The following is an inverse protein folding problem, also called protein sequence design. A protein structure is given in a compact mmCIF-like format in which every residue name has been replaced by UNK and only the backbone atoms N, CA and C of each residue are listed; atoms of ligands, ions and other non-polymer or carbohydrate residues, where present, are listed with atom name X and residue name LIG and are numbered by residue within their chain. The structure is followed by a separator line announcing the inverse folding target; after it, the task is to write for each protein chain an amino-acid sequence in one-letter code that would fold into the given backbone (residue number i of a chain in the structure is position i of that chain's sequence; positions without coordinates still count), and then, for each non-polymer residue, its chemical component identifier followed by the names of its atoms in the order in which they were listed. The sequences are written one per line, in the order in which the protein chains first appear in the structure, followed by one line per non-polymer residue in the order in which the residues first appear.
data_IF_734684811367
#
_entry.id   IF_734684811367
#
_cell.length_a   1.000
_cell.length_b   1.000
_cell.length_c   1.000
_cell.angle_alpha   90.00
_cell.angle_beta   90.00
_cell.angle_gamma   90.00
#
_symmetry.space_group_name_H-M   'P 1'
#
loop_
_entity.id
_entity.type
_entity.pdbx_description
1 polymer ?
#
# COMPACT_ATOMS: atom_id res chain seq x y z
N UNK A 1 13.94 36.47 -15.67
CA UNK A 1 15.80 37.33 -15.48
C UNK A 1 16.57 36.36 -15.48
N UNK A 2 17.46 35.98 -16.40
CA UNK A 2 18.30 34.93 -16.22
C UNK A 2 19.10 34.81 -15.65
N UNK A 3 19.47 33.60 -14.93
CA UNK A 3 21.39 33.31 -14.84
C UNK A 3 21.48 31.69 -15.05
N UNK A 4 21.48 31.47 -15.74
CA UNK A 4 22.62 30.22 -15.93
C UNK A 4 23.98 30.85 -15.62
N UNK A 5 25.22 29.41 -15.11
CA UNK A 5 26.72 29.76 -14.86
C UNK A 5 26.82 28.36 -15.51
N UNK A 6 27.87 28.44 -16.94
CA UNK A 6 28.90 27.52 -17.15
C UNK A 6 29.87 28.20 -16.62
N UNK A 7 30.88 27.13 -16.20
CA UNK A 7 32.28 27.06 -16.28
C UNK A 7 32.54 25.90 -16.51
N UNK A 8 33.67 26.04 -17.54
CA UNK A 8 34.79 24.96 -18.86
C UNK A 8 35.89 25.27 -19.12
N UNK A 9 36.62 24.93 -18.97
CA UNK A 9 38.54 24.75 -19.54
C UNK A 9 39.36 25.87 -19.30
N UNK A 10 40.77 26.09 -19.23
CA UNK A 10 41.54 25.20 -18.95
C UNK A 10 42.76 25.77 -19.17
N UNK A 11 44.14 24.99 -19.37
CA UNK A 11 45.34 25.68 -20.19
C UNK A 11 46.40 26.19 -18.78
N UNK A 12 47.34 25.63 -18.67
CA UNK A 12 48.82 25.64 -19.25
C UNK A 12 49.54 24.27 -19.17
N UNK A 13 49.89 23.89 -19.57
CA UNK A 13 51.28 22.59 -19.47
C UNK A 13 52.63 23.89 -19.35
N UNK A 14 53.52 23.08 -18.63
CA UNK A 14 54.94 23.78 -18.70
C UNK A 14 55.78 22.62 -18.92
N UNK A 15 57.04 22.27 -19.65
CA UNK A 15 57.98 20.98 -19.41
C UNK A 15 59.43 21.84 -19.13
N UNK A 16 59.81 21.21 -18.46
CA UNK A 16 61.41 21.38 -17.98
C UNK A 16 62.00 20.02 -17.64
N UNK A 17 62.84 19.63 -18.65
CA UNK A 17 64.02 18.29 -17.90
C UNK A 17 64.57 19.31 -16.73
N UNK A 18 65.71 18.52 -15.93
CA UNK A 18 67.06 18.58 -15.40
C UNK A 18 67.17 17.02 -14.86
N UNK A 19 68.49 16.94 -14.44
CA UNK A 19 68.79 15.44 -14.46
C UNK A 19 69.41 15.37 -12.47
N UNK A 20 69.89 14.12 -12.58
CA UNK A 20 70.71 13.37 -11.65
C UNK A 20 70.26 13.89 -10.22
N UNK A 21 70.22 12.20 -9.40
CA UNK A 21 70.26 12.56 -7.53
C UNK A 21 69.83 11.56 -7.13
N UNK A 22 70.49 10.31 -6.76
CA UNK A 22 70.22 8.84 -5.90
C UNK A 22 69.91 9.65 -4.71
N UNK A 23 68.68 8.53 -4.09
CA UNK A 23 68.22 8.99 -2.59
C UNK A 23 67.36 7.91 -2.38
N UNK A 24 66.78 6.67 -2.95
CA UNK A 24 65.95 6.16 -2.37
C UNK A 24 65.56 5.71 -1.04
N UNK A 25 64.54 6.42 -0.36
CA UNK A 25 64.08 6.29 1.00
C UNK A 25 63.01 4.98 0.96
N UNK A 26 63.08 4.12 2.09
CA UNK A 26 62.71 2.87 2.01
C UNK A 26 60.97 3.31 2.23
N UNK A 27 59.87 2.97 1.13
CA UNK A 27 58.88 3.30 0.98
C UNK A 27 58.16 2.03 1.76
N UNK A 28 57.39 2.19 3.33
CA UNK A 28 56.68 1.11 3.79
C UNK A 28 55.65 0.66 3.03
N UNK A 29 55.57 -0.47 2.33
CA UNK A 29 54.26 -0.78 1.73
C UNK A 29 53.02 -1.15 2.70
N UNK A 30 51.98 -0.22 3.00
CA UNK A 30 51.38 -0.74 3.81
C UNK A 30 50.47 -2.32 3.70
N UNK A 31 50.24 -3.00 4.03
CA UNK A 31 49.16 -4.35 3.81
C UNK A 31 48.28 -4.04 2.85
N UNK A 32 48.70 -4.39 1.94
CA UNK A 32 47.58 -4.51 1.09
C UNK A 32 46.08 -5.23 1.51
N UNK A 33 44.77 -5.05 2.01
CA UNK A 33 43.89 -6.20 2.74
C UNK A 33 43.11 -6.88 1.31
N UNK A 34 43.73 -8.33 1.75
CA UNK A 34 42.98 -9.23 0.76
C UNK A 34 41.72 -8.94 0.92
N UNK A 35 41.01 -8.51 -0.25
CA UNK A 35 39.55 -8.45 -0.30
C UNK A 35 39.73 -9.66 -1.19
N UNK A 36 38.96 -10.56 0.14
CA UNK A 36 38.66 -12.11 -0.70
C UNK A 36 37.50 -11.31 -2.14
N UNK A 37 37.88 -12.23 -3.09
CA UNK A 37 36.91 -12.11 -3.91
C UNK A 37 35.66 -12.71 -3.91
N UNK A 38 34.57 -12.26 -4.08
CA UNK A 38 33.00 -12.81 -3.81
C UNK A 38 33.34 -13.10 -4.77
N UNK A 39 32.67 -14.93 -4.77
CA UNK A 39 32.43 -15.80 -5.97
C UNK A 39 31.06 -15.31 -6.36
N UNK A 40 30.62 -14.81 -7.57
CA UNK A 40 29.46 -14.27 -8.05
C UNK A 40 28.53 -15.45 -8.52
N UNK A 41 27.57 -15.36 -8.00
CA UNK A 41 26.37 -16.53 -8.42
C UNK A 41 25.16 -15.98 -9.58
N UNK A 42 24.71 -16.63 -10.44
CA UNK A 42 24.13 -16.47 -11.20
C UNK A 42 22.66 -15.11 -10.74
N UNK A 43 22.38 -15.76 -9.26
CA UNK A 43 21.43 -15.08 -9.11
C UNK A 43 20.34 -15.31 -9.74
N UNK A 44 19.71 -17.02 -9.90
CA UNK A 44 18.75 -17.68 -10.54
C UNK A 44 18.75 -19.06 -9.36
N UNK A 45 17.47 -18.85 -8.98
CA UNK A 45 17.52 -20.35 -8.08
C UNK A 45 17.06 -21.42 -9.15
N UNK A 46 17.86 -22.19 -9.37
CA UNK A 46 17.69 -23.78 -10.23
C UNK A 46 17.33 -24.57 -9.82
N UNK A 47 16.95 -24.43 -8.53
CA UNK A 47 15.91 -25.82 -7.66
C UNK A 47 14.63 -25.30 -7.63
N UNK A 48 14.17 -24.07 -8.74
CA UNK A 48 12.69 -23.86 -8.67
C UNK A 48 12.26 -24.55 -9.72
N UNK A 49 13.17 -24.99 -10.76
CA UNK A 49 12.74 -25.76 -12.86
C UNK A 49 12.62 -26.95 -11.74
N UNK A 50 11.25 -26.97 -13.10
CA UNK A 50 10.67 -27.93 -13.54
C UNK A 50 10.85 -28.71 -14.99
N UNK A 51 12.31 -29.63 -14.74
CA UNK A 51 12.91 -30.32 -16.07
C UNK A 51 11.83 -31.13 -16.96
N UNK A 52 10.91 -31.42 -15.93
CA UNK A 52 10.37 -32.21 -16.70
C UNK A 52 8.55 -31.06 -18.08
N UNK A 53 8.98 -30.04 -17.38
CA UNK A 53 8.54 -29.12 -18.64
C UNK A 53 9.28 -28.60 -19.73
N UNK A 54 8.72 -28.83 -21.19
CA UNK A 54 9.61 -28.00 -22.00
C UNK A 54 9.96 -26.36 -22.15
N UNK A 55 10.99 -25.60 -21.98
CA UNK A 55 10.58 -24.67 -21.59
C UNK A 55 10.15 -23.68 -22.89
N UNK A 56 9.72 -24.36 -23.84
CA UNK A 56 9.11 -23.35 -25.19
C UNK A 56 7.69 -23.76 -25.14
N UNK A 57 7.06 -24.80 -24.10
CA UNK A 57 5.66 -24.66 -24.22
C UNK A 57 5.29 -24.33 -22.65
N UNK A 58 5.98 -24.07 -21.96
CA UNK A 58 5.20 -23.45 -20.76
C UNK A 58 6.60 -23.19 -19.87
N UNK A 59 7.25 -21.68 -20.33
CA UNK A 59 8.53 -21.37 -19.55
C UNK A 59 7.76 -21.04 -18.33
N UNK A 60 6.76 -20.34 -17.92
CA UNK A 60 6.65 -19.85 -16.32
C UNK A 60 6.38 -21.86 -15.55
N UNK A 61 5.75 -22.33 -15.85
CA UNK A 61 6.18 -23.81 -15.36
C UNK A 61 7.34 -24.44 -15.19
N UNK A 62 7.96 -24.58 -16.35
CA UNK A 62 9.69 -24.53 -16.31
C UNK A 62 10.45 -23.89 -15.55
N UNK A 63 10.19 -23.04 -15.33
CA UNK A 63 11.01 -22.32 -13.95
C UNK A 63 10.47 -21.98 -12.30
N UNK A 64 9.16 -22.14 -12.53
CA UNK A 64 8.39 -22.34 -10.80
C UNK A 64 8.06 -23.42 -10.60
N UNK A 65 8.19 -24.88 -11.51
CA UNK A 65 7.11 -25.71 -11.26
C UNK A 65 7.65 -26.51 -10.00
N UNK A 66 9.09 -26.58 -9.48
CA UNK A 66 8.96 -27.07 -8.24
C UNK A 66 8.17 -26.08 -7.39
N UNK A 67 8.56 -25.24 -7.13
CA UNK A 67 8.35 -24.09 -6.31
C UNK A 67 6.40 -24.03 -6.08
N UNK A 68 6.24 -23.57 -7.26
CA UNK A 68 4.31 -24.32 -6.98
C UNK A 68 3.88 -25.48 -6.56
N UNK A 69 5.22 -26.48 -6.76
CA UNK A 69 4.41 -27.89 -6.10
C UNK A 69 4.51 -28.48 -4.51
N UNK A 70 5.56 -27.07 -4.23
CA UNK A 70 6.14 -27.20 -2.92
C UNK A 70 5.37 -26.58 -1.60
N UNK A 71 5.01 -24.68 -2.30
CA UNK A 71 4.76 -23.68 -1.45
C UNK A 71 3.40 -23.56 -1.58
N UNK A 72 2.62 -23.59 -0.15
CA UNK A 72 1.63 -23.34 -0.05
C UNK A 72 1.30 -21.77 0.06
N UNK A 73 0.02 -21.34 -0.16
CA UNK A 73 -0.26 -19.72 0.25
C UNK A 73 -0.63 -19.71 1.84
N UNK A 74 0.17 -19.13 2.48
CA UNK A 74 -0.42 -18.74 4.13
C UNK A 74 -1.99 -18.63 4.27
N UNK A 75 -2.55 -18.99 5.31
CA UNK A 75 -3.97 -19.11 5.51
C UNK A 75 -4.31 -17.29 5.16
N UNK A 76 -3.49 -16.46 5.88
CA UNK A 76 -3.89 -15.07 5.98
C UNK A 76 -3.85 -14.39 4.47
N UNK A 77 -3.24 -15.17 4.06
CA UNK A 77 -3.00 -14.40 2.34
C UNK A 77 -3.75 -14.51 1.34
N UNK A 78 -4.22 -13.80 0.23
CA UNK A 78 -5.28 -14.73 -0.85
C UNK A 78 -4.29 -14.75 -1.97
N UNK A 79 -2.84 -14.61 -2.04
CA UNK A 79 -2.30 -15.38 -3.34
C UNK A 79 -0.77 -15.29 -2.22
N UNK A 80 0.69 -15.79 -2.91
CA UNK A 80 1.96 -15.97 -2.62
C UNK A 80 2.74 -16.22 -3.80
N UNK A 81 3.41 -15.15 -3.11
CA UNK A 81 4.75 -15.43 -4.25
C UNK A 81 6.12 -14.65 -4.29
N UNK A 82 6.85 -13.90 -5.05
CA UNK A 82 8.06 -13.34 -4.56
C UNK A 82 7.99 -12.07 -4.43
N UNK A 83 6.82 -11.35 -4.71
CA UNK A 83 6.50 -9.67 -4.33
C UNK A 83 5.75 -10.13 -3.27
N UNK A 84 5.04 -11.06 -2.79
CA UNK A 84 4.56 -11.03 -1.41
C UNK A 84 5.72 -11.32 -0.18
N UNK A 85 6.20 -12.27 -0.60
CA UNK A 85 7.74 -12.90 0.23
C UNK A 85 8.70 -11.45 0.18
N UNK A 86 8.92 -11.07 -0.09
CA UNK A 86 9.75 -9.34 -0.01
C UNK A 86 8.90 -8.29 0.66
N UNK A 87 7.34 -8.43 0.64
CA UNK A 87 6.74 -7.57 1.10
C UNK A 87 6.36 -7.75 2.99
N UNK A 88 6.97 -9.23 3.00
CA UNK A 88 6.62 -9.55 4.20
C UNK A 88 7.74 -9.40 5.13
N UNK A 89 9.03 -9.54 4.34
CA UNK A 89 10.24 -9.48 5.13
C UNK A 89 10.46 -7.88 5.51
N UNK A 90 10.49 -7.09 4.38
CA UNK A 90 10.03 -5.49 4.57
C UNK A 90 8.99 -5.59 5.77
N UNK A 91 8.11 -5.80 5.82
CA UNK A 91 6.75 -4.86 6.98
C UNK A 91 7.19 -6.05 8.06
N UNK A 92 8.26 -7.29 7.84
CA UNK A 92 9.01 -7.38 9.63
C UNK A 92 9.57 -6.67 10.00
N UNK A 93 10.53 -6.41 9.21
CA UNK A 93 11.96 -5.39 9.37
C UNK A 93 11.69 -3.97 9.94
N UNK A 94 9.86 -3.89 9.24
CA UNK A 94 9.65 -2.20 9.37
C UNK A 94 8.79 -2.33 11.36
N UNK A 95 8.16 -3.44 11.20
CA UNK A 95 7.79 -3.53 12.48
C UNK A 95 8.74 -4.10 13.15
N UNK A 96 9.70 -4.41 13.17
CA UNK A 96 10.99 -4.46 14.58
C UNK A 96 11.44 -2.76 15.09
N UNK A 97 11.30 -2.11 13.69
CA UNK A 97 11.53 -0.83 14.15
C UNK A 97 10.82 -0.12 14.95
N UNK A 98 9.61 -0.33 14.62
CA UNK A 98 8.34 0.32 15.03
C UNK A 98 8.68 -0.31 16.49
N UNK A 99 8.79 -2.21 17.12
CA UNK A 99 8.67 -1.79 18.45
C UNK A 99 9.65 -1.42 19.03
N UNK A 100 11.30 -1.52 18.86
CA UNK A 100 12.04 -0.83 18.76
C UNK A 100 12.00 0.43 19.56
N UNK A 101 11.76 1.44 18.31
CA UNK A 101 11.61 2.68 18.88
C UNK A 101 10.31 2.76 20.14
N UNK A 102 8.70 1.98 19.82
CA UNK A 102 7.90 2.35 21.10
C UNK A 102 8.30 1.62 22.31
N UNK A 103 9.42 1.12 22.25
CA UNK A 103 9.79 0.41 23.66
C UNK A 103 10.92 1.78 24.17
N UNK A 104 10.83 2.98 23.76
CA UNK A 104 12.29 3.72 24.41
C UNK A 104 10.92 5.20 24.53
N UNK A 105 11.70 5.79 25.86
CA UNK A 105 11.02 6.86 26.00
C UNK A 105 11.21 8.04 24.41
N UNK A 106 10.40 8.98 23.98
CA UNK A 106 10.77 9.73 22.97
C UNK A 106 10.23 10.79 23.16
N UNK A 107 10.45 12.40 22.86
CA UNK A 107 10.36 13.63 23.02
C UNK A 107 8.87 13.88 22.48
N UNK A 108 8.14 14.62 23.36
CA UNK A 108 6.77 14.73 22.36
C UNK A 108 6.78 15.54 21.84
N UNK A 109 5.64 15.20 21.17
CA UNK A 109 5.75 15.59 19.27
C UNK A 109 6.86 15.32 18.25
N UNK A 110 7.79 14.76 18.97
CA UNK A 110 8.52 13.70 17.60
C UNK A 110 7.84 12.50 17.48
N UNK A 111 8.35 12.62 15.75
CA UNK A 111 7.96 11.39 14.92
C UNK A 111 8.10 9.95 15.90
N UNK A 112 9.46 9.86 16.82
CA UNK A 112 9.51 8.70 17.63
C UNK A 112 8.31 8.51 18.23
N UNK A 113 8.22 9.83 18.83
CA UNK A 113 6.79 9.54 19.86
C UNK A 113 5.65 9.14 19.11
N UNK A 114 5.42 9.75 18.26
CA UNK A 114 3.93 9.76 17.26
C UNK A 114 4.08 8.01 16.67
N UNK A 115 5.37 7.73 16.69
CA UNK A 115 5.47 6.05 15.96
C UNK A 115 4.84 5.24 16.62
N UNK A 116 5.31 5.25 18.49
CA UNK A 116 5.36 4.65 19.21
C UNK A 116 3.98 4.68 19.91
N UNK A 117 3.42 5.89 20.09
CA UNK A 117 1.90 6.11 20.25
C UNK A 117 1.16 5.13 19.96
N UNK A 118 1.41 5.32 18.23
CA UNK A 118 0.06 4.87 16.94
C UNK A 118 0.18 3.01 17.40
N UNK A 119 1.67 2.74 17.68
CA UNK A 119 1.64 1.19 17.60
C UNK A 119 0.99 0.80 18.74
N UNK A 120 1.44 1.50 20.12
CA UNK A 120 0.69 1.22 21.07
C UNK A 120 -0.74 1.51 21.02
N UNK A 121 -1.23 2.38 20.54
CA UNK A 121 -2.75 2.50 20.44
C UNK A 121 -3.30 1.15 19.65
N UNK A 122 -2.94 1.00 18.36
CA UNK A 122 -2.99 -0.20 17.84
C UNK A 122 -3.12 -1.43 18.53
N UNK A 123 -2.46 -1.51 19.28
CA UNK A 123 -2.07 -2.87 19.80
C UNK A 123 -2.97 -2.70 20.89
N UNK A 124 -3.02 -1.99 21.68
CA UNK A 124 -4.32 -2.16 22.58
C UNK A 124 -5.96 -2.57 22.55
N UNK A 125 -5.70 -3.66 22.24
CA UNK A 125 -7.09 -4.16 22.35
C UNK A 125 -7.93 -4.34 23.58
N UNK A 126 -7.61 -4.11 24.36
CA UNK A 126 -8.01 -4.76 25.52
C UNK A 126 -9.21 -2.99 25.74
N UNK A 127 -8.21 -1.76 25.57
CA UNK A 127 -8.96 -0.48 25.16
C UNK A 127 -9.90 -0.76 24.27
N UNK A 128 -9.64 -0.81 22.65
CA UNK A 128 -10.44 -1.40 21.93
C UNK A 128 -11.71 -1.92 22.28
N UNK A 129 -11.54 -3.18 22.70
CA UNK A 129 -13.13 -4.00 23.16
C UNK A 129 -13.81 -3.07 24.10
N UNK A 130 -12.87 -2.54 25.26
CA UNK A 130 -14.11 -1.96 26.24
C UNK A 130 -14.47 -0.78 25.66
N UNK A 131 -13.86 0.34 24.75
CA UNK A 131 -14.55 1.03 23.77
C UNK A 131 -16.17 1.01 23.10
N UNK A 132 -15.68 -0.02 22.64
CA UNK A 132 -17.08 -0.67 21.41
C UNK A 132 -17.39 0.65 20.56
N UNK A 133 -17.92 0.83 20.27
CA UNK A 133 -18.47 1.85 19.25
C UNK A 133 -18.42 3.42 19.73
N UNK A 134 -17.99 3.23 21.03
CA UNK A 134 -18.11 5.15 21.52
C UNK A 134 -17.23 6.02 20.94
N UNK A 135 -16.22 5.74 20.34
CA UNK A 135 -15.43 6.77 19.41
C UNK A 135 -16.60 7.28 18.46
N UNK A 136 -17.26 6.70 17.93
CA UNK A 136 -17.91 6.80 16.37
C UNK A 136 -19.90 7.43 16.81
N UNK A 137 -19.78 7.79 18.52
CA UNK A 137 -21.12 8.48 18.64
C UNK A 137 -21.71 9.74 18.15
N UNK A 138 -19.99 9.87 18.26
CA UNK A 138 -20.34 12.00 17.55
C UNK A 138 -21.01 11.67 15.73
N UNK A 139 -20.21 10.76 15.39
CA UNK A 139 -20.62 10.70 13.71
C UNK A 139 -21.68 9.95 13.49
N UNK A 140 -22.24 9.01 14.63
CA UNK A 140 -23.52 8.52 14.25
C UNK A 140 -24.65 9.18 14.64
N UNK A 141 -24.81 10.19 15.48
CA UNK A 141 -25.23 11.07 15.47
C UNK A 141 -25.58 12.11 14.72
N UNK A 142 -24.49 12.48 14.21
CA UNK A 142 -24.49 12.82 13.30
C UNK A 142 -25.23 12.80 11.74
N UNK A 143 -24.96 11.28 11.66
CA UNK A 143 -25.94 10.75 10.32
C UNK A 143 -27.18 10.56 10.88
N UNK A 144 -27.65 10.45 12.10
CA UNK A 144 -29.18 10.41 12.49
C UNK A 144 -29.86 11.14 12.39
N UNK A 145 -29.27 12.51 12.50
CA UNK A 145 -29.54 14.28 12.93
C UNK A 145 -29.70 14.50 11.56
N UNK A 146 -29.50 13.79 9.92
CA UNK A 146 -29.63 14.22 8.82
C UNK A 146 -31.34 14.60 8.52
N UNK A 147 -31.87 15.47 7.80
CA UNK A 147 -33.42 15.21 7.60
C UNK A 147 -33.80 15.37 6.25
N UNK A 148 -32.65 15.88 5.44
CA UNK A 148 -33.03 15.65 4.23
C UNK A 148 -31.70 15.91 3.16
N UNK A 149 -31.64 16.09 1.76
CA UNK A 149 -31.07 15.23 0.51
C UNK A 149 -29.77 16.61 0.81
N UNK A 150 -30.28 17.94 1.21
CA UNK A 150 -29.17 18.97 1.38
C UNK A 150 -27.92 18.62 2.64
N UNK A 151 -28.70 18.54 3.63
CA UNK A 151 -27.92 18.03 4.93
C UNK A 151 -27.10 17.12 4.26
N UNK A 152 -27.69 15.98 3.88
CA UNK A 152 -26.78 14.88 3.43
C UNK A 152 -25.38 15.23 2.53
N UNK A 153 -25.90 16.21 1.28
CA UNK A 153 -24.93 16.34 0.41
C UNK A 153 -23.38 17.13 0.86
N UNK A 154 -23.77 18.39 2.30
CA UNK A 154 -23.40 18.98 2.62
C UNK A 154 -22.15 17.72 3.80
N UNK A 155 -22.93 16.94 4.31
CA UNK A 155 -22.19 15.59 4.98
C UNK A 155 -21.50 15.41 4.35
N UNK A 156 -21.45 14.39 3.29
CA UNK A 156 -20.75 13.75 2.40
C UNK A 156 -19.55 15.19 2.02
N UNK A 157 -19.56 16.53 1.76
CA UNK A 157 -18.78 17.11 1.40
C UNK A 157 -17.41 17.38 2.89
N UNK A 158 -18.05 16.96 3.77
CA UNK A 158 -17.35 17.26 5.22
C UNK A 158 -16.27 15.97 5.23
N UNK A 159 -17.00 14.94 5.34
CA UNK A 159 -17.00 13.07 5.22
C UNK A 159 -15.18 13.14 4.19
N UNK A 160 -15.30 13.95 2.97
CA UNK A 160 -14.24 13.79 1.89
C UNK A 160 -12.88 14.02 2.16
N UNK A 161 -12.49 15.37 3.71
CA UNK A 161 -11.09 15.50 4.05
C UNK A 161 -10.94 14.45 5.10
N UNK A 162 -12.16 13.51 5.93
CA UNK A 162 -11.82 12.50 6.56
C UNK A 162 -11.76 11.26 5.59
N UNK A 163 -11.85 11.04 4.55
CA UNK A 163 -11.91 10.29 3.37
C UNK A 163 -12.54 9.03 3.95
N UNK A 164 -13.94 9.54 4.30
CA UNK A 164 -14.60 8.35 4.66
C UNK A 164 -15.69 8.42 3.31
N UNK A 165 -15.80 7.13 2.83
CA UNK A 165 -16.36 6.34 1.23
C UNK A 165 -17.70 7.69 1.29
N UNK A 166 -17.71 7.97 0.36
CA UNK A 166 -19.24 9.00 -0.02
C UNK A 166 -19.48 8.31 -1.57
N UNK A 167 -20.63 8.54 -2.23
CA UNK A 167 -20.87 8.32 -3.53
C UNK A 167 -20.14 8.47 -4.74
N UNK A 168 -19.21 9.70 -4.41
CA UNK A 168 -18.37 10.57 -5.29
C UNK A 168 -17.15 10.64 -4.80
N UNK A 169 -15.37 10.24 -5.33
CA UNK A 169 -14.91 11.12 -5.08
C UNK A 169 -13.84 12.28 -5.24
N UNK A 170 -13.15 13.05 -4.77
CA UNK A 170 -13.33 14.53 -4.68
C UNK A 170 -11.45 14.15 -4.48
N UNK A 171 -10.91 15.01 -5.55
CA UNK A 171 -9.50 14.72 -5.12
C UNK A 171 -9.15 16.05 -6.00
N UNK A 172 -7.58 16.20 -5.54
CA UNK A 172 -6.50 17.58 -6.45
C UNK A 172 -5.28 16.26 -6.63
N UNK A 173 -5.29 16.76 -8.04
CA UNK A 173 -4.31 16.16 -8.93
C UNK A 173 -3.87 17.21 -10.29
N UNK A 174 -3.11 16.44 -10.94
CA UNK A 174 -2.13 17.02 -12.11
C UNK A 174 -3.20 17.43 -13.21
N UNK A 175 -3.38 18.47 -13.93
CA UNK A 175 -4.21 18.62 -14.76
C UNK A 175 -3.83 17.56 -16.39
N UNK A 176 -4.26 16.78 -16.73
CA UNK A 176 -4.21 15.65 -17.49
C UNK A 176 -3.42 16.53 -18.94
N UNK A 177 -4.39 18.22 -19.04
CA UNK A 177 -3.97 19.10 -20.44
C UNK A 177 -2.98 19.77 -20.29
N UNK A 178 -2.49 20.04 -18.75
CA UNK A 178 -1.28 20.73 -18.12
C UNK A 178 -0.66 20.23 -17.05
N UNK A 179 0.31 19.49 -16.95
CA UNK A 179 1.19 18.59 -15.59
C UNK A 179 1.57 19.62 -14.99
N UNK A 180 1.53 21.72 -15.20
CA UNK A 180 2.12 21.90 -14.26
C UNK A 180 1.05 22.46 -13.24
N UNK A 181 -0.04 22.37 -13.56
CA UNK A 181 -0.85 23.10 -12.86
C UNK A 181 -1.80 21.63 -11.83
N UNK A 182 -2.47 21.94 -10.96
CA UNK A 182 -3.30 20.89 -10.13
C UNK A 182 -4.86 21.72 -10.63
N UNK A 183 -5.98 20.51 -10.86
CA UNK A 183 -7.21 20.81 -10.88
C UNK A 183 -7.91 19.86 -9.65
N UNK A 184 -8.95 20.51 -9.48
CA UNK A 184 -10.41 19.53 -8.47
C UNK A 184 -10.23 18.60 -9.53
N UNK A 185 -10.71 17.34 -8.94
CA UNK A 185 -11.10 16.13 -9.92
C UNK A 185 -12.26 15.45 -9.34
N UNK A 186 -13.28 14.97 -9.87
CA UNK A 186 -14.41 14.17 -9.81
C UNK A 186 -14.26 12.84 -10.01
N UNK A 187 -14.26 11.46 -9.30
CA UNK A 187 -14.83 10.66 -9.81
C UNK A 187 -15.70 9.15 -8.80
N UNK A 188 -16.00 8.42 -9.60
CA UNK A 188 -17.06 7.40 -9.06
C UNK A 188 -16.38 6.95 -7.65
N UNK A 189 -17.51 6.63 -6.91
CA UNK A 189 -17.37 5.87 -5.82
C UNK A 189 -18.22 5.52 -5.20
N UNK A 190 -18.44 5.03 -3.50
CA UNK A 190 -19.92 4.53 -3.29
C UNK A 190 -20.32 3.19 -3.24
N UNK A 191 -19.50 2.06 -3.74
CA UNK A 191 -19.34 0.75 -4.12
C UNK A 191 -19.04 -0.06 -3.07
N UNK A 192 -18.79 -0.87 -2.23
CA UNK A 192 -18.51 -1.50 -1.10
C UNK A 192 -17.81 -2.82 -1.73
N UNK A 193 -18.23 -3.07 -2.58
CA UNK A 193 -17.65 -4.41 -3.90
C UNK A 193 -16.45 -4.12 -4.65
N UNK A 194 -15.56 -4.40 -5.03
CA UNK A 194 -14.30 -3.89 -5.58
C UNK A 194 -14.70 -3.12 -6.83
N UNK A 195 -16.00 -3.88 -7.70
CA UNK A 195 -16.17 -3.14 -9.10
C UNK A 195 -17.39 -3.72 -9.07
N UNK A 196 -18.20 -2.54 -10.46
CA UNK A 196 -19.70 -2.60 -10.88
C UNK A 196 -19.62 -4.02 -11.06
N UNK A 197 -19.04 -4.87 -11.70
CA UNK A 197 -19.61 -6.06 -12.32
C UNK A 197 -19.87 -6.74 -11.24
N UNK A 198 -19.38 -6.99 -9.70
CA UNK A 198 -19.68 -7.53 -8.62
C UNK A 198 -21.54 -7.64 -8.82
N UNK A 199 -22.07 -6.72 -8.79
CA UNK A 199 -23.41 -5.80 -8.48
C UNK A 199 -24.22 -6.46 -9.95
N UNK A 200 -23.24 -7.12 -10.65
CA UNK A 200 -24.39 -6.46 -12.66
C UNK A 200 -24.25 -8.12 -12.81
N UNK A 201 -23.72 -8.91 -12.75
CA UNK A 201 -23.45 -10.24 -13.43
C UNK A 201 -23.81 -11.15 -12.70
N UNK A 202 -24.74 -12.32 -13.34
CA UNK A 202 -25.34 -13.40 -12.81
C UNK A 202 -25.55 -14.34 -12.79
N UNK A 203 -24.19 -14.65 -13.15
CA UNK A 203 -23.54 -16.42 -13.01
C UNK A 203 -23.57 -16.75 -11.45
N UNK A 204 -23.76 -17.99 -10.84
CA UNK A 204 -23.89 -18.62 -9.37
C UNK A 204 -23.02 -17.83 -8.36
N UNK A 205 -21.43 -17.81 -9.33
CA UNK A 205 -20.53 -17.26 -8.20
C UNK A 205 -20.75 -15.63 -8.22
N UNK A 206 -21.24 -14.71 -8.69
CA UNK A 206 -21.62 -13.47 -8.73
C UNK A 206 -22.90 -13.60 -7.55
N UNK A 207 -23.72 -14.44 -8.10
CA UNK A 207 -24.88 -14.35 -6.89
C UNK A 207 -24.06 -14.83 -5.57
N UNK A 208 -23.90 -15.97 -5.11
CA UNK A 208 -23.35 -16.29 -4.19
C UNK A 208 -22.04 -14.67 -3.16
N UNK A 209 -21.61 -14.32 -4.35
CA UNK A 209 -20.72 -13.06 -3.61
C UNK A 209 -21.67 -12.07 -3.06
N UNK A 210 -22.93 -11.87 -4.37
CA UNK A 210 -23.66 -10.70 -3.56
C UNK A 210 -24.69 -11.27 -1.97
N UNK A 211 -24.52 -12.08 -1.94
CA UNK A 211 -25.27 -13.19 -0.49
C UNK A 211 -24.41 -12.82 0.80
N UNK A 212 -23.09 -13.78 0.12
CA UNK A 212 -22.35 -12.80 1.44
C UNK A 212 -21.96 -11.64 1.34
N UNK A 213 -21.93 -10.54 0.85
CA UNK A 213 -21.67 -9.41 0.95
C UNK A 213 -22.71 -8.64 1.98
N UNK A 214 -24.28 -9.24 1.31
CA UNK A 214 -25.33 -8.50 2.35
C UNK A 214 -25.66 -9.11 3.31
N UNK A 215 -24.93 -10.53 3.35
CA UNK A 215 -24.86 -11.07 5.02
C UNK A 215 -24.24 -10.29 5.52
N UNK A 216 -22.66 -9.81 5.29
CA UNK A 216 -21.83 -9.17 6.00
C UNK A 216 -22.09 -8.10 6.36
N UNK A 217 -22.97 -6.96 5.59
CA UNK A 217 -23.81 -5.67 6.34
C UNK A 217 -25.05 -6.33 7.04
N UNK A 218 -25.53 -6.91 7.33
CA UNK A 218 -26.48 -7.48 8.24
C UNK A 218 -25.69 -7.83 9.21
N UNK A 219 -24.39 -8.61 9.28
CA UNK A 219 -23.26 -8.60 10.87
C UNK A 219 -23.33 -7.51 11.09
N UNK A 220 -22.61 -6.46 10.12
CA UNK A 220 -22.03 -5.71 11.20
C UNK A 220 -22.95 -4.88 11.82
N UNK A 221 -24.62 -4.80 11.02
CA UNK A 221 -25.58 -3.77 11.42
C UNK A 221 -26.02 -4.39 12.77
N UNK A 222 -26.07 -5.90 12.95
CA UNK A 222 -26.36 -6.54 14.18
C UNK A 222 -25.39 -6.49 15.47
N UNK A 223 -24.26 -6.31 15.25
CA UNK A 223 -22.71 -6.04 16.14
C UNK A 223 -22.65 -4.86 16.67
N UNK A 224 -23.48 -3.70 15.68
CA UNK A 224 -23.72 -1.92 16.51
C UNK A 224 -24.59 -2.52 17.44
N UNK A 225 -25.56 -3.30 17.62
CA UNK A 225 -26.60 -3.42 18.64
C UNK A 225 -27.68 -2.64 17.53
N UNK A 226 -27.94 -2.73 16.31
CA UNK A 226 -28.44 -1.81 15.66
C UNK A 226 -29.88 -2.61 15.10
N UNK A 227 -31.44 -2.30 15.39
CA UNK A 227 -32.67 -4.04 14.43
C UNK A 227 -32.48 -3.68 12.87
N UNK A 228 -33.05 -4.75 12.84
CA UNK A 228 -33.50 -5.21 11.30
C UNK A 228 -32.34 -5.18 10.44
N UNK A 229 -31.48 -5.54 10.84
CA UNK A 229 -30.31 -5.70 10.21
C UNK A 229 -29.95 -6.50 8.54
N UNK A 230 -30.94 -7.40 8.07
CA UNK A 230 -31.18 -7.90 6.88
C UNK A 230 -32.09 -6.68 5.92
N UNK A 231 -32.89 -6.32 6.90
CA UNK A 231 -33.70 -4.84 5.86
C UNK A 231 -32.64 -4.02 5.52
N UNK A 232 -31.76 -3.25 6.91
CA UNK A 232 -30.60 -2.36 6.40
C UNK A 232 -29.75 -3.07 5.22
N UNK A 233 -29.44 -4.33 4.93
CA UNK A 233 -28.21 -4.65 3.74
C UNK A 233 -29.22 -4.61 2.94
N UNK A 234 -30.27 -5.26 2.58
CA UNK A 234 -31.02 -4.74 1.43
C UNK A 234 -31.18 -3.78 0.95
N UNK A 235 -31.47 -2.96 1.81
CA UNK A 235 -31.46 -1.43 1.42
C UNK A 235 -30.24 -0.98 0.75
N UNK A 236 -29.11 -1.14 1.50
CA UNK A 236 -27.84 -0.27 1.11
C UNK A 236 -27.51 -1.23 -0.12
N UNK A 237 -27.76 -2.36 -0.17
CA UNK A 237 -27.53 -3.26 -1.51
C UNK A 237 -27.96 -2.21 -2.62
N UNK A 238 -29.48 -2.18 -2.45
CA UNK A 238 -30.35 -1.15 -3.42
C UNK A 238 -29.46 -0.37 -3.93
N UNK A 239 -28.98 0.94 -3.21
CA UNK A 239 -28.60 2.10 -3.60
C UNK A 239 -27.27 1.67 -4.33
N UNK A 240 -26.24 0.64 -3.67
CA UNK A 240 -25.01 0.50 -4.35
C UNK A 240 -25.26 -0.22 -6.12
N UNK A 241 -26.11 -1.07 -5.33
CA UNK A 241 -26.82 -1.73 -6.99
C UNK A 241 -26.82 -0.64 -7.85
N UNK A 242 -27.71 0.20 -7.93
CA UNK A 242 -28.29 1.51 -8.77
C UNK A 242 -27.41 2.37 -9.13
N UNK A 243 -26.10 2.58 -8.02
CA UNK A 243 -24.86 3.62 -8.22
C UNK A 243 -23.80 2.53 -9.17
N UNK A 244 -24.00 1.32 -9.19
CA UNK A 244 -22.98 0.25 -9.99
C UNK A 244 -23.58 0.26 -11.17
N UNK A 245 -25.23 0.57 -11.52
CA UNK A 245 -25.18 0.70 -13.20
C UNK A 245 -24.85 1.87 -14.40
N UNK A 246 -24.56 3.43 -13.34
CA UNK A 246 -24.00 4.05 -13.77
C UNK A 246 -22.86 4.39 -13.77
N UNK A 247 -21.81 3.74 -13.01
CA UNK A 247 -20.70 3.76 -13.03
C UNK A 247 -20.01 3.19 -14.07
N UNK A 248 -19.22 3.74 -14.86
CA UNK A 248 -17.85 3.30 -15.69
C UNK A 248 -17.35 1.83 -15.18
N UNK A 249 -17.22 0.78 -16.08
CA UNK A 249 -16.60 -0.14 -16.20
C UNK A 249 -14.52 0.07 -16.38
N UNK A 250 -14.21 -0.33 -14.95
CA UNK A 250 -12.79 -0.29 -15.11
C UNK A 250 -11.70 -0.74 -16.50
#
# INVERSE_FOLDING_TARGET
MSQKTVIALAVAAALTFHLTGCGKAPETVAPQAQVEAVQLKSGIELGNLDTQVKPQQDFFRYVNGNWLAKTEIPADKSRWGSFDELRYNAEKHVLELIQQQAAKPAEAGTDAQKIGDLYRAFMDTATIDQLGLQPLAADIAAIDGLKNADELAMFWGKLQAQRYGTPVTLFVGQDQKNSTQYISLVNQSGLGMPDRDNYLKTDEKAEKIKQQYRWMIAKFWELAGWPDGSAAADRIYAIEQQLATIQWSR
#
